data_IF_059390674694
#
_entry.id   IF_059390674694
#
_cell.length_a   1.000
_cell.length_b   1.000
_cell.length_c   1.000
_cell.angle_alpha   90.00
_cell.angle_beta   90.00
_cell.angle_gamma   90.00
#
_symmetry.space_group_name_H-M   'P 1'
#
loop_
_entity.id
_entity.type
_entity.pdbx_description
1 polymer ?
#
# COMPACT_ATOMS: atom_id res chain seq x y z
N UNK A 1 0.99 11.06 60.39
CA UNK A 1 1.55 12.37 59.20
C UNK A 1 1.63 11.50 58.00
N UNK A 2 0.34 10.74 56.98
CA UNK A 2 0.16 10.44 56.32
C UNK A 2 0.51 10.91 54.78
N UNK A 3 1.78 10.37 53.94
CA UNK A 3 1.77 11.58 52.60
C UNK A 3 1.05 10.90 51.57
N UNK A 4 0.34 11.61 51.52
CA UNK A 4 -0.50 11.28 50.09
C UNK A 4 0.60 11.07 48.77
N UNK A 5 0.73 10.02 48.15
CA UNK A 5 1.17 10.01 46.52
C UNK A 5 0.19 10.37 45.83
N UNK A 6 0.81 11.26 44.57
CA UNK A 6 0.09 11.72 43.54
C UNK A 6 0.02 10.77 42.56
N UNK A 7 -1.31 10.08 42.39
CA UNK A 7 -1.85 9.09 40.89
C UNK A 7 -1.17 10.23 39.60
N UNK A 8 -0.27 8.94 39.51
CA UNK A 8 0.26 9.71 37.60
C UNK A 8 -1.17 9.32 37.15
N UNK A 9 -1.67 9.82 36.68
CA UNK A 9 -2.88 9.73 35.48
C UNK A 9 -2.32 9.01 34.06
N UNK A 10 -2.88 8.76 33.40
CA UNK A 10 -3.05 7.61 32.41
C UNK A 10 -2.33 8.87 31.32
N UNK A 11 -0.81 8.72 30.95
CA UNK A 11 -0.14 9.16 29.77
C UNK A 11 -1.52 9.82 28.51
N UNK A 12 -1.92 10.46 28.31
CA UNK A 12 -2.99 10.52 27.29
C UNK A 12 -1.74 10.46 25.83
N UNK A 13 -2.26 9.59 25.27
CA UNK A 13 -1.81 8.98 23.85
C UNK A 13 -1.66 10.12 23.13
N UNK A 14 -1.31 10.20 22.65
CA UNK A 14 -1.15 11.72 21.64
C UNK A 14 -1.23 10.92 20.32
N UNK A 15 -2.45 10.44 19.72
CA UNK A 15 -3.02 10.17 18.90
C UNK A 15 -2.64 10.81 17.70
N UNK A 16 -1.70 10.11 16.70
CA UNK A 16 -1.39 10.84 15.35
C UNK A 16 -2.29 12.08 14.66
N UNK A 17 -2.06 12.79 14.32
CA UNK A 17 -3.12 14.01 13.94
C UNK A 17 -3.24 13.87 12.41
N UNK A 18 -4.26 12.68 12.32
CA UNK A 18 -4.43 12.07 10.69
C UNK A 18 -5.41 13.48 10.37
N UNK A 19 -4.43 13.96 8.97
CA UNK A 19 -5.27 15.45 8.58
C UNK A 19 -6.09 14.66 7.70
N UNK A 20 -7.02 13.37 7.81
CA UNK A 20 -7.84 12.79 7.23
C UNK A 20 -8.32 12.02 7.88
N UNK A 21 -10.40 11.70 7.81
CA UNK A 21 -10.29 10.61 8.54
C UNK A 21 -9.99 9.10 8.21
N UNK A 22 -9.94 8.29 9.19
CA UNK A 22 -10.28 6.48 8.53
C UNK A 22 -11.24 6.31 7.60
N UNK A 23 -10.14 5.70 6.47
CA UNK A 23 -11.13 5.58 5.16
C UNK A 23 -11.82 4.53 5.37
N UNK A 24 -13.24 4.68 4.76
CA UNK A 24 -13.82 3.50 4.97
C UNK A 24 -13.83 2.19 4.03
N UNK A 25 -13.20 2.30 2.67
CA UNK A 25 -12.73 1.19 2.01
C UNK A 25 -11.13 2.14 1.38
N UNK A 26 -10.78 1.26 0.33
CA UNK A 26 -9.31 1.56 -0.60
C UNK A 26 -9.80 1.26 -1.66
N UNK A 27 -8.38 1.73 -2.39
CA UNK A 27 -7.66 1.48 -3.54
C UNK A 27 -6.66 1.23 -3.06
N UNK A 28 -5.95 0.15 -3.69
CA UNK A 28 -4.73 0.08 -3.32
C UNK A 28 -3.80 0.06 -4.40
N UNK A 29 -2.30 0.29 -4.04
CA UNK A 29 -1.13 0.26 -4.88
C UNK A 29 -0.13 -0.62 -4.68
N UNK A 30 -0.09 -2.06 -5.29
CA UNK A 30 0.67 -2.70 -5.06
C UNK A 30 1.96 -3.08 -5.57
N UNK A 31 3.03 -3.22 -5.44
CA UNK A 31 4.32 -3.37 -6.25
C UNK A 31 5.67 -3.95 -5.76
N UNK A 32 6.54 -4.64 -5.87
CA UNK A 32 7.61 -5.28 -5.53
C UNK A 32 8.84 -5.57 -6.36
N UNK A 33 9.50 -6.36 -5.81
CA UNK A 33 10.81 -7.16 -6.50
C UNK A 33 10.69 -7.93 -7.61
N UNK A 34 10.99 -7.81 -9.11
CA UNK A 34 10.66 -8.45 -10.45
C UNK A 34 11.58 -9.83 -9.95
N UNK A 35 12.19 -10.40 -8.88
CA UNK A 35 12.43 -11.40 -8.82
C UNK A 35 12.47 -11.67 -7.38
N UNK A 36 11.26 -11.13 -6.83
CA UNK A 36 10.34 -12.00 -6.07
C UNK A 36 10.07 -13.28 -5.72
N UNK A 37 10.02 -14.31 -5.20
CA UNK A 37 9.40 -15.44 -5.63
C UNK A 37 8.50 -16.18 -4.35
N UNK A 38 7.85 -15.01 -4.09
CA UNK A 38 6.85 -15.42 -3.18
C UNK A 38 5.26 -16.15 -3.81
N UNK A 39 5.02 -17.25 -2.60
CA UNK A 39 4.16 -17.93 -3.40
C UNK A 39 2.94 -16.81 -3.33
N UNK A 40 1.61 -16.84 -4.58
CA UNK A 40 0.61 -16.13 -4.36
C UNK A 40 -0.41 -16.24 -3.49
N UNK A 41 -0.26 -17.14 -2.34
CA UNK A 41 -1.27 -17.30 -1.28
C UNK A 41 -0.91 -16.33 -0.21
N UNK A 42 0.61 -16.41 0.01
CA UNK A 42 1.32 -15.24 0.88
C UNK A 42 1.09 -13.69 0.53
N UNK A 43 1.09 -13.44 -0.82
CA UNK A 43 1.03 -12.12 -1.27
C UNK A 43 -0.62 -12.06 -0.95
N UNK A 44 -1.42 -12.92 -1.38
CA UNK A 44 -3.17 -12.81 -0.65
C UNK A 44 -3.21 -12.27 0.70
N UNK A 45 -2.38 -13.43 1.30
CA UNK A 45 -2.46 -13.09 2.64
C UNK A 45 -2.07 -11.75 3.85
N UNK A 46 -1.69 -11.42 2.99
CA UNK A 46 -0.75 -9.69 3.33
C UNK A 46 -1.52 -9.00 3.00
N UNK A 47 -2.19 -9.04 1.98
CA UNK A 47 -3.03 -8.10 0.93
C UNK A 47 -4.26 -7.70 1.89
N UNK A 48 -5.02 -9.15 2.14
CA UNK A 48 -6.03 -9.09 3.10
C UNK A 48 -5.66 -8.45 4.60
N UNK A 49 -4.32 -9.07 5.13
CA UNK A 49 -4.06 -8.25 6.54
C UNK A 49 -4.03 -7.18 6.65
N UNK A 50 -3.25 -6.07 5.35
CA UNK A 50 -2.98 -4.74 5.37
C UNK A 50 -4.55 -3.83 4.95
N UNK A 51 -5.23 -4.73 4.03
CA UNK A 51 -6.93 -3.88 4.48
C UNK A 51 -7.61 -3.95 5.18
N UNK A 52 -7.43 -4.61 6.17
CA UNK A 52 -7.91 -4.50 7.97
C UNK A 52 -9.55 -4.70 7.52
N UNK A 53 -9.86 -5.44 6.73
CA UNK A 53 -11.44 -6.00 6.32
C UNK A 53 -12.55 -4.74 5.75
N UNK A 54 -11.62 -3.23 4.88
CA UNK A 54 -11.70 -2.74 4.17
C UNK A 54 -12.34 -3.34 2.88
N UNK A 55 -13.52 -2.58 2.45
CA UNK A 55 -13.54 -3.30 1.16
C UNK A 55 -12.44 -2.49 0.02
N UNK A 56 -12.32 -3.01 -1.34
CA UNK A 56 -11.14 -2.86 -2.36
C UNK A 56 -12.10 -2.49 -3.56
N UNK A 57 -11.86 -1.34 -3.92
CA UNK A 57 -12.49 -0.93 -4.74
C UNK A 57 -11.54 -0.90 -6.39
N UNK A 58 -10.38 -1.00 -6.16
CA UNK A 58 -9.28 -1.00 -7.26
C UNK A 58 -8.04 -1.19 -6.59
N UNK A 59 -7.15 -3.06 -7.44
CA UNK A 59 -5.81 -2.44 -7.01
C UNK A 59 -5.06 -2.54 -8.17
N UNK A 60 -3.79 -1.74 -8.27
CA UNK A 60 -3.14 -1.07 -8.98
C UNK A 60 -1.81 -1.63 -9.02
N UNK A 61 -1.21 -2.35 -10.02
CA UNK A 61 0.18 -2.60 -10.01
C UNK A 61 1.01 -2.15 -11.18
N UNK A 62 1.96 -2.57 -11.15
CA UNK A 62 3.30 -2.41 -12.47
C UNK A 62 3.14 -3.27 -13.53
N UNK A 63 2.83 -4.63 -13.64
CA UNK A 63 2.55 -5.42 -14.19
C UNK A 63 3.81 -6.14 -14.98
N UNK A 64 4.82 -5.89 -13.98
CA UNK A 64 6.58 -6.54 -13.66
C UNK A 64 6.17 -8.08 -13.64
N UNK A 65 7.02 -8.66 -13.94
CA UNK A 65 7.53 -10.27 -13.38
C UNK A 65 7.47 -10.15 -11.82
N UNK A 66 7.69 -11.25 -11.19
CA UNK A 66 8.28 -11.24 -10.03
C UNK A 66 6.88 -10.95 -9.41
N UNK A 67 6.46 -9.96 -8.17
CA UNK A 67 5.87 -9.50 -7.16
C UNK A 67 4.61 -8.72 -8.06
N UNK A 68 4.64 -8.47 -8.88
CA UNK A 68 3.07 -7.77 -9.48
C UNK A 68 2.30 -8.92 -10.17
N UNK A 69 2.81 -10.38 -11.10
CA UNK A 69 2.35 -11.13 -11.38
C UNK A 69 1.53 -12.13 -10.30
N UNK A 70 2.20 -11.92 -9.02
CA UNK A 70 1.60 -12.77 -7.95
C UNK A 70 0.68 -11.80 -7.10
N UNK A 71 0.99 -10.25 -7.38
CA UNK A 71 -0.43 -9.57 -6.68
C UNK A 71 -1.52 -9.27 -7.60
N UNK A 72 -1.41 -9.84 -9.04
CA UNK A 72 -2.88 -9.78 -10.33
C UNK A 72 -3.14 -11.02 -9.75
N UNK A 73 -2.57 -12.42 -9.58
CA UNK A 73 -2.93 -13.48 -9.49
C UNK A 73 -3.73 -13.49 -7.85
N UNK A 74 -3.11 -12.78 -7.19
CA UNK A 74 -4.05 -12.70 -5.55
C UNK A 74 -5.25 -11.82 -5.62
N UNK A 75 -5.48 -10.60 -6.61
CA UNK A 75 -6.15 -10.05 -6.55
C UNK A 75 -7.45 -10.56 -7.41
N UNK A 76 -6.83 -11.47 -8.37
CA UNK A 76 -7.82 -12.46 -8.57
C UNK A 76 -8.83 -13.20 -8.01
N UNK A 77 -7.99 -13.90 -6.84
CA UNK A 77 -8.11 -14.73 -6.30
C UNK A 77 -9.30 -14.38 -4.77
N UNK A 78 -8.94 -12.96 -4.50
CA UNK A 78 -9.71 -12.61 -3.86
C UNK A 78 -10.99 -11.60 -4.69
N UNK A 79 -11.21 -11.47 -5.67
CA UNK A 79 -12.57 -11.20 -6.20
C UNK A 79 -12.14 -9.53 -6.38
N UNK A 80 -10.94 -9.02 -6.30
CA UNK A 80 -10.48 -7.74 -6.25
C UNK A 80 -10.44 -6.88 -7.92
N UNK A 81 -11.50 -6.06 -8.11
CA UNK A 81 -10.98 -5.63 -9.56
C UNK A 81 -9.05 -4.55 -9.30
N UNK A 82 -8.73 -5.52 -10.48
CA UNK A 82 -7.71 -5.21 -10.52
C UNK A 82 -7.05 -4.93 -11.87
N UNK A 83 -6.06 -3.69 -11.89
CA UNK A 83 -5.44 -2.83 -13.19
C UNK A 83 -4.06 -2.89 -13.52
N UNK A 84 -3.28 -3.28 -14.56
CA UNK A 84 -1.82 -3.07 -14.72
C UNK A 84 -1.44 -1.98 -15.66
N UNK A 85 -0.60 -1.51 -14.58
CA UNK A 85 0.31 0.21 -15.24
C UNK A 85 1.60 0.16 -15.79
N UNK A 86 1.77 -0.42 -17.17
CA UNK A 86 2.95 -0.83 -17.16
C UNK A 86 3.68 0.00 -17.39
N UNK A 87 5.08 0.21 -17.13
CA UNK A 87 6.05 1.05 -17.74
C UNK A 87 6.39 0.83 -19.02
N UNK A 88 6.84 2.34 -20.01
CA UNK A 88 6.78 2.13 -21.48
C UNK A 88 8.67 2.57 -21.65
N UNK A 89 9.17 1.70 -21.37
CA UNK A 89 10.72 1.58 -21.44
C UNK A 89 11.03 1.95 -22.97
N UNK A 90 10.47 1.84 -23.67
CA UNK A 90 10.44 2.17 -24.94
C UNK A 90 10.61 3.74 -25.42
N UNK A 91 10.21 4.52 -24.55
CA UNK A 91 9.42 5.64 -24.50
C UNK A 91 10.60 6.61 -23.69
N UNK A 92 10.59 6.09 -22.33
CA UNK A 92 11.32 6.74 -21.35
C UNK A 92 12.78 6.41 -20.77
N UNK A 93 13.14 5.09 -21.49
CA UNK A 93 14.25 4.21 -21.12
C UNK A 93 13.74 4.01 -19.03
N UNK A 94 15.82 4.49 -18.78
CA UNK A 94 15.69 4.00 -17.12
C UNK A 94 14.76 4.98 -16.44
N UNK A 95 13.96 5.81 -16.72
CA UNK A 95 13.13 6.48 -16.30
C UNK A 95 11.92 6.24 -16.48
N UNK A 96 12.01 5.54 -17.07
CA UNK A 96 10.03 4.56 -17.46
C UNK A 96 9.45 4.17 -15.54
N UNK A 97 10.26 3.54 -14.67
CA UNK A 97 10.13 3.12 -13.72
C UNK A 97 9.68 4.14 -12.49
N UNK A 98 10.07 5.03 -12.47
CA UNK A 98 9.82 6.18 -11.56
C UNK A 98 8.44 6.72 -12.00
N UNK A 99 8.43 6.98 -13.31
CA UNK A 99 7.68 7.78 -14.29
C UNK A 99 6.22 7.10 -14.22
N UNK A 100 6.13 5.42 -14.23
CA UNK A 100 4.61 4.72 -14.05
C UNK A 100 4.58 4.65 -12.64
N UNK A 101 5.78 4.41 -11.79
CA UNK A 101 5.26 5.03 -10.25
C UNK A 101 4.69 5.97 -10.01
N UNK A 102 4.63 7.25 -9.93
CA UNK A 102 3.93 8.50 -10.15
C UNK A 102 2.85 8.30 -10.35
N UNK A 103 2.31 7.81 -12.10
CA UNK A 103 0.91 7.54 -12.62
C UNK A 103 0.51 6.60 -12.07
N UNK A 104 0.80 5.81 -11.04
CA UNK A 104 0.12 4.16 -9.89
C UNK A 104 -0.65 5.29 -9.32
N UNK A 105 0.49 6.35 -8.52
CA UNK A 105 -0.01 6.72 -7.56
C UNK A 105 -1.02 8.19 -7.07
N UNK A 106 -1.22 8.54 -8.72
CA UNK A 106 -2.13 9.29 -9.44
C UNK A 106 -3.24 8.95 -9.88
N UNK A 107 -3.13 7.92 -9.89
CA UNK A 107 -4.48 7.08 -10.55
C UNK A 107 -5.35 6.41 -9.26
N UNK A 108 -4.41 6.62 -8.42
CA UNK A 108 -5.03 5.49 -7.03
C UNK A 108 -5.80 6.94 -6.61
N UNK A 109 -5.17 7.86 -6.38
CA UNK A 109 -5.60 9.25 -6.09
C UNK A 109 -7.00 9.68 -6.59
N UNK A 110 -6.75 9.84 -7.82
CA UNK A 110 -7.99 10.16 -8.23
C UNK A 110 -9.23 8.81 -8.60
N UNK A 111 -8.87 7.83 -8.77
CA UNK A 111 -10.00 7.10 -8.65
C UNK A 111 -10.68 7.01 -6.68
N UNK A 112 -9.86 7.50 -5.62
CA UNK A 112 -10.23 7.54 -4.55
C UNK A 112 -11.17 8.82 -4.62
N UNK A 113 -10.81 9.98 -4.75
CA UNK A 113 -11.29 11.29 -4.81
C UNK A 113 -12.67 11.09 -5.30
N UNK A 114 -12.95 10.34 -6.65
CA UNK A 114 -14.53 9.96 -7.67
C UNK A 114 -15.10 8.96 -6.55
N UNK A 115 -14.70 8.34 -5.71
CA UNK A 115 -15.52 7.25 -5.26
C UNK A 115 -15.91 7.65 -3.20
N UNK A 116 -15.10 9.16 -3.30
CA UNK A 116 -15.31 9.52 -1.81
C UNK A 116 -16.69 10.33 -1.82
N UNK A 117 -17.22 10.46 -0.62
CA UNK A 117 -18.63 11.25 -0.20
C UNK A 117 -17.97 12.08 1.08
N UNK A 118 -19.08 12.87 1.31
CA UNK A 118 -19.00 13.57 2.91
C UNK A 118 -18.97 12.68 4.06
N UNK A 119 -19.53 11.01 3.83
CA UNK A 119 -19.72 10.15 4.97
C UNK A 119 -18.86 8.90 4.86
N UNK A 120 -18.23 8.54 3.34
CA UNK A 120 -17.30 7.81 3.26
C UNK A 120 -16.28 8.08 2.64
N UNK A 121 -15.16 8.10 3.20
CA UNK A 121 -14.10 8.42 2.68
C UNK A 121 -13.36 6.95 2.02
N UNK A 122 -12.71 7.28 0.72
CA UNK A 122 -12.10 6.48 0.23
C UNK A 122 -10.80 6.54 0.56
N UNK A 123 -9.46 5.88 0.73
CA UNK A 123 -8.70 5.88 0.66
C UNK A 123 -7.14 5.02 -0.05
N UNK A 124 -6.45 5.50 -0.07
CA UNK A 124 -5.20 4.51 -0.80
C UNK A 124 -4.24 3.97 -0.09
N UNK A 125 -4.18 3.35 -0.14
CA UNK A 125 -3.20 2.23 0.29
C UNK A 125 -1.73 1.46 -0.17
N UNK A 126 -0.69 1.86 -0.31
CA UNK A 126 0.52 1.45 -0.75
C UNK A 126 0.72 0.79 -0.23
N UNK A 127 0.95 -0.83 -0.84
CA UNK A 127 1.67 -1.78 -0.12
C UNK A 127 3.09 -2.10 -0.97
N UNK A 128 4.17 -2.39 -0.46
CA UNK A 128 5.40 -2.66 -0.91
C UNK A 128 5.53 -4.01 -0.39
N UNK A 129 5.69 -5.12 -1.46
CA UNK A 129 6.20 -5.92 -1.06
C UNK A 129 8.25 -5.95 -1.10
N UNK A 130 9.15 -6.93 -0.44
CA UNK A 130 10.35 -6.43 -0.89
C UNK A 130 10.85 -6.54 -2.24
N UNK A 131 11.62 -5.91 -2.48
CA UNK A 131 12.18 -5.37 -3.91
C UNK A 131 13.60 -4.49 -3.90
N UNK A 132 13.94 -4.19 -5.06
CA UNK A 132 15.02 -3.67 -5.40
C UNK A 132 14.93 -1.66 -5.31
N UNK A 133 15.50 -1.02 -6.46
CA UNK A 133 15.08 0.07 -6.27
C UNK A 133 13.98 0.99 -7.26
N UNK A 134 13.09 -0.34 -7.67
CA UNK A 134 11.85 -0.01 -8.30
C UNK A 134 10.81 -0.05 -7.42
N UNK A 135 10.52 -0.78 -6.24
CA UNK A 135 10.66 -0.21 -5.03
C UNK A 135 10.51 0.57 -4.27
N UNK A 136 12.11 0.71 -3.92
CA UNK A 136 12.75 1.80 -3.65
C UNK A 136 11.85 3.59 -3.43
N UNK A 137 11.93 3.71 -4.70
CA UNK A 137 11.19 4.44 -5.52
C UNK A 137 9.38 5.02 -5.28
N UNK A 138 8.87 3.86 -5.32
CA UNK A 138 7.08 3.56 -5.43
C UNK A 138 7.53 4.15 -3.21
N UNK A 139 8.11 3.54 -2.61
CA UNK A 139 7.99 3.79 -1.52
C UNK A 139 8.39 5.47 -0.92
N UNK A 140 9.09 6.04 -1.66
CA UNK A 140 9.85 7.30 -1.43
C UNK A 140 8.66 8.34 -2.28
N UNK A 141 8.47 7.98 -3.32
CA UNK A 141 7.30 8.96 -3.97
C UNK A 141 5.89 8.97 -3.08
N UNK A 142 5.35 7.31 -2.51
CA UNK A 142 4.41 7.61 -2.05
C UNK A 142 4.32 8.29 -0.52
N UNK A 143 5.39 8.35 0.48
CA UNK A 143 5.99 8.50 1.64
C UNK A 143 6.14 10.14 1.51
N UNK A 144 6.59 10.67 0.04
CA UNK A 144 6.21 12.27 0.12
C UNK A 144 4.80 12.82 -0.28
N UNK A 145 4.14 12.15 -0.45
CA UNK A 145 3.03 12.24 -1.65
C UNK A 145 1.83 12.27 0.10
N UNK A 146 2.21 11.79 0.86
CA UNK A 146 1.07 11.32 2.42
C UNK A 146 1.00 12.64 2.63
N UNK A 147 1.62 13.96 2.88
CA UNK A 147 0.99 15.06 3.70
C UNK A 147 -0.09 16.11 2.71
N UNK A 148 0.60 15.78 1.52
CA UNK A 148 -0.25 16.88 0.26
C UNK A 148 -1.41 15.55 -0.35
N UNK A 149 -1.33 15.10 0.10
CA UNK A 149 -2.73 13.84 -0.51
C UNK A 149 -4.06 14.45 -0.21
N UNK A 150 -4.86 14.80 -1.17
CA UNK A 150 -6.53 15.27 -0.90
C UNK A 150 -7.13 13.76 -0.57
N UNK A 151 -6.66 12.59 -0.89
CA UNK A 151 -7.33 11.73 0.08
C UNK A 151 -6.41 11.09 1.37
N UNK A 152 -6.86 10.01 2.38
CA UNK A 152 -5.86 9.16 3.13
C UNK A 152 -5.19 8.43 2.44
N UNK A 153 -3.70 8.75 2.46
CA UNK A 153 -2.85 7.95 2.09
C UNK A 153 -2.07 7.65 3.06
N UNK A 154 -1.88 5.51 3.20
CA UNK A 154 -1.48 5.00 4.12
C UNK A 154 -0.24 4.36 3.58
N UNK A 155 0.90 4.33 3.44
CA UNK A 155 2.42 3.58 2.99
C UNK A 155 2.50 2.29 4.10
N UNK A 156 2.33 1.22 3.38
CA UNK A 156 3.08 -0.13 4.09
C UNK A 156 4.23 -1.03 3.36
N UNK A 157 5.55 -1.13 3.91
CA UNK A 157 6.37 -1.64 3.65
C UNK A 157 6.18 -3.00 4.30
N UNK A 158 6.25 -3.94 3.66
CA UNK A 158 5.94 -5.72 4.17
C UNK A 158 7.56 -6.43 4.54
N UNK A 159 7.59 -6.84 5.27
CA UNK A 159 9.36 -6.73 5.84
C UNK A 159 9.43 -8.56 5.01
N UNK A 160 10.67 -8.74 4.77
CA UNK A 160 11.05 -9.58 3.64
C UNK A 160 11.25 -10.77 4.34
N UNK A 161 11.37 -11.27 5.85
CA UNK A 161 11.06 -11.93 6.99
C UNK A 161 10.08 -12.99 6.96
N UNK A 162 8.63 -12.00 6.37
CA UNK A 162 7.63 -13.24 5.76
C UNK A 162 7.80 -13.93 5.17
N UNK A 163 8.53 -14.19 3.85
CA UNK A 163 8.69 -15.11 3.07
C UNK A 163 9.65 -16.18 3.46
N UNK A 164 10.76 -15.78 4.77
CA UNK A 164 11.95 -17.18 4.93
C UNK A 164 10.44 -17.95 5.86
N UNK A 165 9.51 -17.55 6.63
CA UNK A 165 8.90 -18.18 7.30
C UNK A 165 7.66 -20.04 6.55
N UNK A 166 8.09 -19.71 5.23
CA UNK A 166 7.62 -20.64 4.78
C UNK A 166 8.05 -21.28 4.16
N UNK A 167 9.35 -20.99 3.92
CA UNK A 167 10.29 -22.52 3.07
C UNK A 167 10.15 -23.53 3.75
N UNK A 168 9.88 -24.25 3.17
CA UNK A 168 10.02 -26.13 3.34
C UNK A 168 11.60 -26.07 4.06
N UNK A 169 11.64 -27.14 4.91
CA UNK A 169 12.72 -27.55 5.61
C UNK A 169 13.12 -28.50 4.91
#
# INVERSE_FOLDING_TARGET
>A
MSFLSPAVGPAAALLPLSLHPEPSSLVIVAGGGRDLAWPMPLIARELVAQAHGRPVHLLLHGGARGADQAIALAADQLGWPAAALPADWRRFGRGAGPIRNRQLLEQAIRHAQSHSTPHSAVGVLVVAFPGGAGTASLLQLSRQRVLSSPVPLLVVEVAPSLGSALAPA
#
